data_IF_407387727739
#
_entry.id   IF_407387727739
#
_cell.length_a   1.000
_cell.length_b   1.000
_cell.length_c   1.000
_cell.angle_alpha   90.00
_cell.angle_beta   90.00
_cell.angle_gamma   90.00
#
_symmetry.space_group_name_H-M   'P 1'
#
loop_
_entity.id
_entity.type
_entity.pdbx_description
1 polymer ?
#
# COMPACT_ATOMS: atom_id res chain seq x y z
N UNK A 1 13.00 11.70 -7.57
CA UNK A 1 12.42 11.24 -9.13
C UNK A 1 13.39 9.88 -9.78
N UNK A 2 12.57 9.74 -10.93
CA UNK A 2 13.66 9.14 -11.42
C UNK A 2 14.13 9.55 -12.27
N UNK A 3 14.82 9.67 -13.94
CA UNK A 3 15.58 10.36 -14.93
C UNK A 3 14.42 10.41 -15.89
N UNK A 4 13.42 10.05 -15.96
CA UNK A 4 11.87 10.57 -16.44
C UNK A 4 11.25 11.63 -15.56
N UNK A 5 11.76 12.24 -14.51
CA UNK A 5 11.32 12.96 -14.09
C UNK A 5 9.94 12.44 -12.68
N UNK A 6 9.83 11.36 -12.85
CA UNK A 6 8.57 10.39 -11.91
C UNK A 6 9.34 9.86 -10.70
N UNK A 7 8.12 9.88 -9.40
CA UNK A 7 8.44 9.41 -8.34
C UNK A 7 7.44 9.80 -7.23
N UNK A 8 7.30 8.93 -5.96
CA UNK A 8 6.27 9.09 -5.29
C UNK A 8 5.69 10.65 -4.49
N UNK A 9 4.07 10.87 -5.18
CA UNK A 9 3.36 12.16 -4.70
C UNK A 9 3.26 11.62 -3.31
N UNK A 10 4.04 12.54 -2.32
CA UNK A 10 4.19 12.30 -0.76
C UNK A 10 3.26 13.42 -0.60
N UNK A 11 2.56 12.73 0.45
CA UNK A 11 1.30 14.37 1.71
C UNK A 11 1.55 13.57 2.94
N UNK A 12 1.27 14.16 3.79
CA UNK A 12 1.36 13.86 5.08
C UNK A 12 -0.17 15.00 5.34
N UNK A 13 -1.68 14.17 5.68
CA UNK A 13 -2.65 15.06 6.50
C UNK A 13 -2.61 14.61 7.81
N UNK A 14 -3.26 14.17 8.53
CA UNK A 14 -3.02 14.22 10.25
C UNK A 14 -2.33 12.93 10.82
N UNK A 15 -2.49 12.54 12.09
CA UNK A 15 -2.28 11.86 12.51
C UNK A 15 -3.30 9.94 12.53
N UNK A 16 -4.20 10.91 12.72
CA UNK A 16 -5.65 10.06 13.21
C UNK A 16 -6.17 9.46 11.70
N UNK A 17 -6.16 9.96 10.38
CA UNK A 17 -6.90 10.37 9.06
C UNK A 17 -6.40 9.64 7.99
N UNK A 18 -5.18 9.11 8.52
CA UNK A 18 -4.05 8.54 6.74
C UNK A 18 -5.09 7.53 6.30
N UNK A 19 -5.68 6.73 7.12
CA UNK A 19 -6.86 5.88 6.74
C UNK A 19 -7.20 6.25 5.16
N UNK A 20 -8.12 7.45 5.78
CA UNK A 20 -9.38 8.09 5.02
C UNK A 20 -8.55 9.25 3.83
N UNK A 21 -8.23 9.72 4.85
CA UNK A 21 -7.25 10.25 3.43
C UNK A 21 -6.36 9.80 2.40
N UNK A 22 -5.91 8.78 2.38
CA UNK A 22 -5.11 7.69 1.28
C UNK A 22 -6.60 7.16 0.96
N UNK A 23 -7.98 6.99 1.55
CA UNK A 23 -8.82 6.61 0.26
C UNK A 23 -9.32 7.60 -0.39
N UNK A 24 -9.37 9.15 -0.28
CA UNK A 24 -9.51 10.11 -0.65
C UNK A 24 -9.25 10.06 -1.68
N UNK A 25 -7.36 10.15 -2.22
CA UNK A 25 -6.79 9.77 -2.81
C UNK A 25 -7.04 8.86 -4.47
N UNK A 26 -7.43 7.45 -3.33
CA UNK A 26 -7.81 6.69 -4.00
C UNK A 26 -9.10 6.99 -4.93
N UNK A 27 -10.30 7.64 -4.49
CA UNK A 27 -11.36 7.95 -5.32
C UNK A 27 -11.12 8.69 -6.27
N UNK A 28 -10.24 9.59 -6.15
CA UNK A 28 -9.55 10.79 -6.75
C UNK A 28 -9.03 10.45 -8.19
N UNK A 29 -8.47 9.56 -7.89
CA UNK A 29 -8.07 8.83 -8.87
C UNK A 29 -8.62 8.09 -9.80
N UNK A 30 -9.65 7.24 -8.90
CA UNK A 30 -10.87 6.73 -10.21
C UNK A 30 -11.40 7.60 -11.14
N UNK A 31 -11.81 8.34 -10.25
CA UNK A 31 -13.28 9.67 -10.66
C UNK A 31 -11.98 10.40 -11.94
N UNK A 32 -10.92 10.34 -11.79
CA UNK A 32 -10.10 11.63 -12.68
C UNK A 32 -9.61 10.29 -13.95
N UNK A 33 -9.84 8.49 -14.25
CA UNK A 33 -9.45 7.72 -14.77
C UNK A 33 -10.96 7.27 -15.73
N UNK A 34 -12.07 7.47 -14.76
CA UNK A 34 -13.53 7.71 -15.52
C UNK A 34 -13.62 8.59 -16.50
N UNK A 35 -13.32 9.76 -15.94
CA UNK A 35 -13.06 11.15 -17.19
C UNK A 35 -12.35 10.93 -18.16
N UNK A 36 -10.98 10.36 -17.90
CA UNK A 36 -10.06 10.18 -18.89
C UNK A 36 -10.50 9.12 -19.60
N UNK A 37 -11.24 8.36 -19.49
CA UNK A 37 -11.64 7.06 -20.49
C UNK A 37 -13.12 7.07 -21.15
N UNK A 38 -13.64 8.61 -20.33
CA UNK A 38 -15.22 9.49 -21.14
C UNK A 38 -14.53 10.14 -22.32
N UNK A 39 -13.30 10.20 -21.90
CA UNK A 39 -12.67 11.77 -23.29
C UNK A 39 -12.15 10.51 -24.17
N UNK A 40 -11.27 9.77 -23.56
CA UNK A 40 -10.81 8.78 -24.93
C UNK A 40 -11.36 8.70 -25.91
N UNK A 41 -12.44 8.04 -25.18
CA UNK A 41 -13.65 7.31 -26.45
C UNK A 41 -14.47 8.63 -26.74
N UNK A 42 -14.92 9.38 -25.99
CA UNK A 42 -14.98 10.80 -27.36
C UNK A 42 -14.42 11.05 -28.54
N UNK A 43 -12.52 10.16 -28.79
CA UNK A 43 -11.70 10.69 -30.02
C UNK A 43 -11.55 9.64 -30.33
N UNK A 44 -12.31 8.21 -30.16
CA UNK A 44 -12.24 7.12 -30.81
C UNK A 44 -11.96 7.73 -32.44
N UNK A 45 -13.36 8.12 -33.11
CA UNK A 45 -13.47 8.25 -34.51
C UNK A 45 -11.82 8.90 -35.19
N UNK A 46 -11.09 9.81 -34.88
CA UNK A 46 -9.93 10.16 -34.96
C UNK A 46 -8.67 9.55 -34.35
N UNK A 47 -8.55 8.64 -33.36
CA UNK A 47 -7.84 7.77 -32.68
C UNK A 47 -7.67 6.59 -33.17
N UNK A 48 -9.04 6.23 -34.25
CA UNK A 48 -8.67 5.06 -34.70
C UNK A 48 -9.49 3.67 -33.08
N UNK A 49 -10.01 3.24 -33.71
CA UNK A 49 -10.69 2.14 -32.59
C UNK A 49 -9.15 1.22 -31.95
N UNK A 50 -8.40 0.74 -32.36
CA UNK A 50 -7.52 -0.36 -32.36
C UNK A 50 -6.80 -0.07 -30.89
N UNK A 51 -6.21 1.34 -30.95
CA UNK A 51 -5.26 2.35 -29.92
C UNK A 51 -5.98 2.52 -28.94
N UNK A 52 -7.52 3.07 -29.05
CA UNK A 52 -8.44 3.38 -27.88
C UNK A 52 -8.58 1.99 -27.03
N UNK A 53 -9.02 0.69 -27.61
CA UNK A 53 -9.35 -0.89 -27.41
C UNK A 53 -8.09 -1.20 -26.84
N UNK A 54 -6.72 -1.10 -27.31
CA UNK A 54 -5.59 -1.02 -26.43
C UNK A 54 -5.01 -0.36 -25.08
N UNK A 55 -5.50 0.61 -25.34
CA UNK A 55 -5.49 1.71 -24.02
C UNK A 55 -6.28 0.92 -22.82
N UNK A 56 -7.76 0.63 -23.01
CA UNK A 56 -8.96 0.88 -22.01
C UNK A 56 -8.82 -1.08 -21.58
N UNK A 57 -8.25 -1.66 -22.40
CA UNK A 57 -7.65 -3.59 -21.99
C UNK A 57 -6.14 -3.65 -21.59
N UNK A 58 -5.58 -2.50 -21.19
CA UNK A 58 -4.07 -2.96 -21.08
C UNK A 58 -3.82 -3.49 -19.88
N UNK A 59 -3.01 -4.67 -19.64
CA UNK A 59 -2.57 -5.16 -18.26
C UNK A 59 -1.75 -4.07 -17.89
N UNK A 60 -1.65 -3.60 -16.81
CA UNK A 60 -0.69 -3.10 -15.98
C UNK A 60 -0.07 -3.12 -14.73
N UNK A 61 -0.44 -4.14 -14.81
CA UNK A 61 -0.26 -5.00 -13.04
C UNK A 61 1.51 -4.84 -12.79
N UNK A 62 2.17 -4.85 -13.97
CA UNK A 62 3.81 -5.14 -13.40
C UNK A 62 4.35 -3.58 -14.38
N UNK A 63 5.91 -3.89 -13.81
CA UNK A 63 6.29 -2.20 -14.41
C UNK A 63 6.06 -2.27 -16.60
N UNK A 64 6.32 -3.31 -17.02
CA UNK A 64 6.09 -3.19 -17.99
C UNK A 64 5.06 -3.40 -18.29
N UNK A 65 3.83 -3.61 -18.33
CA UNK A 65 2.26 -2.60 -18.72
C UNK A 65 2.17 -1.67 -18.35
N UNK A 66 2.97 -0.88 -17.45
CA UNK A 66 2.85 0.21 -16.94
C UNK A 66 3.73 0.94 -18.23
N UNK A 67 4.79 0.65 -18.44
CA UNK A 67 5.26 1.70 -19.42
C UNK A 67 5.13 1.11 -20.80
N UNK A 68 4.19 0.22 -21.40
CA UNK A 68 3.47 0.20 -22.30
C UNK A 68 2.18 1.11 -22.84
N UNK A 69 1.61 1.20 -21.48
CA UNK A 69 0.88 2.35 -21.55
C UNK A 69 1.05 3.47 -21.57
N UNK A 70 2.43 3.80 -20.94
CA UNK A 70 3.02 5.62 -21.11
C UNK A 70 2.69 5.41 -22.56
N UNK A 71 3.72 4.71 -23.12
CA UNK A 71 3.98 4.73 -24.71
C UNK A 71 2.70 5.19 -25.40
N UNK A 72 1.74 4.74 -25.12
CA UNK A 72 0.24 4.39 -25.41
C UNK A 72 -0.58 5.79 -25.25
N UNK A 73 -0.76 6.34 -23.97
CA UNK A 73 -0.84 7.85 -23.89
C UNK A 73 0.13 8.67 -24.69
N UNK A 74 0.93 8.23 -24.63
CA UNK A 74 1.54 9.44 -25.80
C UNK A 74 1.88 9.50 -26.75
N UNK A 75 1.12 8.47 -27.72
CA UNK A 75 0.30 8.11 -28.85
C UNK A 75 -0.36 8.80 -29.38
N UNK A 76 -1.36 8.98 -28.00
CA UNK A 76 -2.63 9.71 -28.07
C UNK A 76 -2.75 11.37 -27.81
N UNK A 77 -2.12 11.53 -26.95
CA UNK A 77 -1.45 13.12 -26.59
C UNK A 77 -0.92 13.70 -28.14
N UNK A 78 0.30 13.27 -28.83
CA UNK A 78 0.68 13.22 -30.53
C UNK A 78 -0.21 13.52 -30.85
N UNK A 79 -1.50 12.45 -31.52
CA UNK A 79 -2.56 12.72 -31.82
C UNK A 79 -3.62 13.73 -31.71
N UNK A 80 -3.64 14.30 -30.52
CA UNK A 80 -4.57 14.95 -30.34
C UNK A 80 -3.97 16.21 -29.89
N UNK A 81 -2.24 16.68 -29.96
CA UNK A 81 -1.53 18.03 -30.03
C UNK A 81 -2.26 19.13 -30.80
N UNK A 82 -3.02 18.85 -32.02
CA UNK A 82 -3.29 19.70 -32.82
C UNK A 82 -4.61 20.21 -32.91
N UNK A 83 -5.19 19.58 -31.78
CA UNK A 83 -6.81 19.30 -31.57
C UNK A 83 -7.00 21.37 -30.26
N UNK A 84 -7.85 22.10 -30.49
CA UNK A 84 -7.77 23.20 -29.99
C UNK A 84 -9.14 23.51 -29.59
N UNK A 85 -9.48 21.87 -29.04
CA UNK A 85 -10.96 22.38 -28.32
C UNK A 85 -11.09 21.86 -27.04
N UNK A 86 -12.18 22.26 -26.26
CA UNK A 86 -11.96 22.14 -24.55
C UNK A 86 -11.66 20.68 -23.94
N UNK A 87 -12.16 19.39 -24.94
CA UNK A 87 -12.35 18.23 -24.73
C UNK A 87 -10.87 17.72 -24.44
N UNK A 88 -10.37 18.26 -25.68
CA UNK A 88 -8.85 18.26 -25.45
C UNK A 88 -7.81 18.23 -24.73
N UNK A 89 -8.09 19.95 -24.35
CA UNK A 89 -7.24 20.42 -23.17
C UNK A 89 -7.96 19.50 -21.74
N UNK A 90 -9.03 19.75 -21.92
CA UNK A 90 -9.64 18.45 -20.66
C UNK A 90 -8.60 17.28 -20.32
N UNK A 91 -8.83 16.81 -21.71
CA UNK A 91 -8.29 15.12 -21.75
C UNK A 91 -6.96 15.57 -21.10
N UNK A 92 -5.58 16.51 -21.68
CA UNK A 92 -4.19 16.46 -20.98
C UNK A 92 -4.24 16.86 -19.89
N UNK A 93 -4.97 17.32 -19.22
CA UNK A 93 -5.07 17.06 -17.67
C UNK A 93 -5.03 16.11 -16.94
N UNK A 94 -5.71 15.12 -17.35
CA UNK A 94 -6.22 13.97 -16.86
C UNK A 94 -5.42 12.76 -17.73
N UNK A 95 -4.91 12.54 -18.99
CA UNK A 95 -4.38 11.61 -19.88
C UNK A 95 -3.68 10.68 -18.83
N UNK A 96 -2.74 11.06 -17.95
CA UNK A 96 -1.72 10.54 -16.76
C UNK A 96 -2.67 9.54 -15.76
N UNK A 97 -4.39 9.99 -16.14
CA UNK A 97 -4.53 8.74 -14.95
C UNK A 97 -5.12 7.48 -16.09
N UNK A 98 -4.75 7.17 -17.47
CA UNK A 98 -4.80 6.38 -17.85
C UNK A 98 -3.90 5.27 -17.95
N UNK A 99 -2.54 5.84 -17.15
CA UNK A 99 -1.47 4.90 -16.59
C UNK A 99 -2.23 4.92 -14.78
N UNK A 100 -1.88 3.41 -14.25
CA UNK A 100 -2.09 3.12 -13.37
C UNK A 100 -1.33 3.55 -12.11
N UNK A 101 -1.99 4.29 -10.98
CA UNK A 101 -1.98 4.55 -10.03
C UNK A 101 -1.82 3.58 -8.50
N UNK A 102 -0.34 3.69 -7.87
CA UNK A 102 -0.57 2.55 -7.06
C UNK A 102 -0.58 3.40 -5.38
N UNK A 103 -1.55 3.54 -4.55
CA UNK A 103 -1.73 4.41 -3.66
C UNK A 103 -1.46 3.91 -1.90
N UNK A 104 -0.41 4.15 -1.49
CA UNK A 104 0.45 3.50 -0.69
C UNK A 104 0.01 4.47 0.84
N UNK A 105 -0.48 4.16 2.08
CA UNK A 105 -0.82 4.51 2.90
C UNK A 105 0.06 4.09 4.38
N UNK A 106 1.14 4.99 4.44
CA UNK A 106 2.23 4.47 5.18
C UNK A 106 2.17 5.24 6.43
N UNK A 107 2.40 4.14 8.01
CA UNK A 107 2.18 4.92 9.39
C UNK A 107 3.00 3.82 10.06
N UNK A 108 3.34 4.07 11.31
CA UNK A 108 3.70 3.29 12.32
C UNK A 108 2.26 2.71 13.15
N UNK A 109 2.82 2.31 14.10
CA UNK A 109 2.19 1.31 14.70
C UNK A 109 1.14 2.02 15.92
N UNK A 110 1.45 3.21 16.58
CA UNK A 110 0.84 4.34 17.04
C UNK A 110 -0.35 4.54 15.78
N UNK A 111 -0.07 5.04 15.20
CA UNK A 111 -1.40 5.42 13.95
C UNK A 111 -2.59 3.92 13.88
N UNK A 112 -1.55 2.74 12.98
CA UNK A 112 -2.50 1.70 12.61
C UNK A 112 -3.23 0.99 14.32
N UNK A 113 -2.55 1.16 15.24
CA UNK A 113 -3.12 0.26 16.20
C UNK A 113 -4.15 0.74 16.90
N UNK A 114 -3.47 2.17 17.19
CA UNK A 114 -4.43 3.19 17.89
C UNK A 114 -4.93 3.87 17.34
N UNK A 115 -4.82 5.45 16.96
CA UNK A 115 -5.36 6.67 17.19
C UNK A 115 -5.87 6.22 15.88
N UNK A 116 -5.81 5.82 15.07
CA UNK A 116 -5.63 5.56 13.78
C UNK A 116 -6.96 4.81 13.32
N UNK A 117 -6.93 3.28 14.44
CA UNK A 117 -7.28 2.03 13.92
C UNK A 117 -8.69 2.23 13.21
N UNK A 118 -9.83 3.20 13.87
CA UNK A 118 -11.21 3.13 13.58
C UNK A 118 -11.32 3.42 11.90
N UNK A 119 -10.51 4.03 11.35
CA UNK A 119 -10.29 4.87 9.55
C UNK A 119 -9.28 3.38 9.05
N UNK A 120 -9.03 2.75 9.51
CA UNK A 120 -8.01 1.55 8.65
C UNK A 120 -9.16 0.39 8.57
N UNK A 121 -9.48 0.11 9.63
CA UNK A 121 -10.38 -0.72 9.79
C UNK A 121 -11.67 -0.62 8.87
N UNK A 122 -12.22 0.64 8.93
CA UNK A 122 -12.97 1.24 7.86
C UNK A 122 -12.39 1.38 6.30
N UNK A 123 -11.35 1.31 6.40
CA UNK A 123 -10.59 0.98 4.61
C UNK A 123 -10.14 -0.38 4.26
N UNK A 124 -9.83 -1.11 5.25
CA UNK A 124 -9.56 -2.78 5.43
C UNK A 124 -10.86 -3.48 5.33
N UNK A 125 -12.55 -2.90 5.18
CA UNK A 125 -13.37 -3.58 5.57
C UNK A 125 -13.97 -3.52 3.85
N UNK A 126 -13.85 -2.69 3.06
CA UNK A 126 -14.46 -2.37 1.85
C UNK A 126 -13.52 -3.37 1.12
N UNK A 127 -13.64 -3.03 -0.33
CA UNK A 127 -12.87 -3.54 -1.59
C UNK A 127 -12.28 -2.78 -2.35
N UNK A 128 -11.49 -1.27 -1.66
CA UNK A 128 -10.84 -0.37 -2.35
C UNK A 128 -9.57 -1.23 -2.51
N UNK A 129 -8.40 -0.93 -3.53
CA UNK A 129 -7.04 -0.88 -4.52
C UNK A 129 -6.46 -0.09 -3.47
N UNK A 130 -5.84 -0.24 -2.10
CA UNK A 130 -4.89 0.64 -1.55
C UNK A 130 -4.00 -0.12 -1.08
N UNK A 131 -2.90 0.24 -1.09
CA UNK A 131 -1.99 -0.32 0.16
C UNK A 131 -1.44 -0.15 0.96
N UNK A 132 -1.64 -0.86 2.48
CA UNK A 132 -1.19 -0.17 3.37
C UNK A 132 0.24 -1.04 4.27
N UNK A 133 1.00 0.03 4.65
CA UNK A 133 2.52 -0.31 5.28
C UNK A 133 2.45 0.43 6.59
N UNK A 134 2.35 -1.20 7.82
CA UNK A 134 2.54 -0.57 9.00
C UNK A 134 4.03 -0.52 8.96
N UNK A 135 4.91 0.07 9.79
CA UNK A 135 6.39 0.43 10.37
C UNK A 135 5.62 0.40 11.77
N UNK A 136 5.56 -0.97 11.98
CA UNK A 136 5.86 -1.53 13.39
C UNK A 136 6.83 -1.41 14.07
N UNK A 137 7.32 -0.70 15.18
CA UNK A 137 8.40 -0.51 16.07
C UNK A 137 7.90 -0.68 17.26
N UNK A 138 6.41 -1.53 18.14
CA UNK A 138 6.13 -1.73 19.15
C UNK A 138 5.57 -0.77 20.12
N UNK A 139 6.23 1.14 19.78
CA UNK A 139 6.28 1.55 20.63
C UNK A 139 5.75 2.85 19.60
N UNK A 140 5.45 4.23 20.45
CA UNK A 140 5.42 5.54 19.73
C UNK A 140 6.54 5.84 19.84
N UNK A 141 7.41 6.07 18.80
CA UNK A 141 8.66 6.65 18.59
C UNK A 141 9.28 7.33 18.21
N UNK A 142 8.61 8.34 17.51
CA UNK A 142 8.57 9.77 17.35
C UNK A 142 8.79 10.65 18.71
N UNK A 143 7.37 10.29 19.68
CA UNK A 143 7.01 10.88 20.95
C UNK A 143 8.14 10.72 21.83
N UNK A 144 9.08 9.57 22.00
CA UNK A 144 10.03 9.63 23.11
C UNK A 144 9.75 7.99 23.50
N UNK A 145 8.94 6.84 23.04
CA UNK A 145 8.71 6.22 23.48
C UNK A 145 7.57 5.58 24.22
N UNK A 146 6.17 6.03 23.83
CA UNK A 146 4.90 5.45 24.37
C UNK A 146 4.60 4.01 24.66
N UNK A 147 3.93 3.42 25.16
CA UNK A 147 3.14 2.22 25.05
C UNK A 147 2.59 2.63 24.55
N UNK A 148 2.30 1.42 22.73
CA UNK A 148 0.95 1.43 21.89
C UNK A 148 0.38 0.02 22.46
N UNK A 149 -1.21 0.00 21.52
CA UNK A 149 -1.82 -1.84 21.42
C UNK A 149 -0.40 -2.22 20.71
N UNK A 150 0.20 -2.06 19.62
CA UNK A 150 1.34 -3.06 19.40
C UNK A 150 2.59 -3.63 20.13
N UNK A 151 2.73 -2.74 21.51
CA UNK A 151 4.09 -3.17 22.30
C UNK A 151 3.25 -4.80 22.76
N UNK A 152 4.44 -5.12 22.99
CA UNK A 152 4.91 -6.83 23.69
C UNK A 152 4.46 -7.07 24.90
N UNK A 153 3.53 -7.91 25.24
CA UNK A 153 3.64 -8.39 26.71
C UNK A 153 4.80 -8.40 27.27
N UNK A 154 5.14 -7.62 29.00
CA UNK A 154 6.18 -7.35 29.59
C UNK A 154 7.13 -6.67 29.15
N UNK A 155 7.16 -5.70 27.90
CA UNK A 155 7.88 -5.00 27.49
C UNK A 155 7.65 -3.19 28.06
N UNK A 156 8.92 -2.65 28.65
CA UNK A 156 8.88 -1.70 29.10
C UNK A 156 8.99 -0.51 28.22
N UNK A 157 8.13 0.47 28.89
CA UNK A 157 7.47 1.97 27.88
C UNK A 157 7.07 2.40 28.76
N UNK A 158 7.19 4.02 28.48
CA UNK A 158 6.72 5.02 29.28
C UNK A 158 5.16 4.81 29.25
N UNK A 159 4.18 4.89 30.13
CA UNK A 159 3.13 4.29 30.78
C UNK A 159 3.31 2.93 30.76
N UNK A 160 4.16 1.93 30.42
CA UNK A 160 4.40 1.03 31.11
C UNK A 160 5.85 0.27 31.38
N UNK A 161 6.31 1.44 32.68
CA UNK A 161 7.45 1.15 33.11
C UNK A 161 7.84 -0.50 33.58
N UNK A 162 7.21 -1.00 34.16
CA UNK A 162 6.87 -2.06 34.98
C UNK A 162 6.48 -3.29 33.93
N UNK A 163 6.99 -2.83 32.55
CA UNK A 163 6.06 -3.52 31.45
C UNK A 163 4.84 -4.01 31.30
N UNK A 164 4.49 -3.80 29.98
CA UNK A 164 2.63 -3.96 29.65
C UNK A 164 2.53 -5.23 30.09
N UNK A 165 1.25 -5.20 30.76
CA UNK A 165 0.39 -6.09 31.35
C UNK A 165 -0.63 -7.06 29.97
N UNK A 166 -0.55 -6.40 29.11
CA UNK A 166 -1.77 -7.12 28.06
C UNK A 166 -0.53 -7.30 27.09
N UNK A 167 -1.25 -8.88 26.05
CA UNK A 167 -0.20 -9.54 25.55
C UNK A 167 -0.95 -7.97 23.63
N UNK A 168 0.10 -7.91 22.78
CA UNK A 168 -0.11 -7.10 21.35
C UNK A 168 -1.41 -7.67 21.01
N UNK A 169 -1.91 -6.14 20.68
CA UNK A 169 -3.31 -6.63 19.62
C UNK A 169 -2.68 -7.14 18.24
N UNK A 170 -3.71 -8.45 17.93
CA UNK A 170 -3.63 -9.12 16.38
C UNK A 170 -3.89 -7.72 15.49
N UNK A 171 -3.55 -6.86 14.83
CA UNK A 171 -3.77 -6.09 13.60
C UNK A 171 -3.88 -7.34 12.51
N UNK A 172 -2.60 -8.43 12.19
CA UNK A 172 -2.72 -8.45 11.13
C UNK A 172 -4.05 -10.22 11.15
N UNK A 173 -4.13 -11.02 12.17
CA UNK A 173 -5.48 -11.85 12.19
C UNK A 173 -7.41 -10.89 12.05
N UNK A 174 -6.96 -9.47 12.71
CA UNK A 174 -8.54 -8.80 12.46
C UNK A 174 -8.31 -8.13 11.42
N UNK A 175 -7.70 -7.89 10.39
CA UNK A 175 -7.82 -8.03 8.77
C UNK A 175 -8.02 -9.19 8.32
N UNK A 176 -7.51 -10.18 8.94
CA UNK A 176 -7.46 -11.34 8.02
C UNK A 176 -8.88 -12.22 7.85
N UNK A 177 -10.04 -11.58 9.18
CA UNK A 177 -10.97 -11.63 9.51
C UNK A 177 -12.32 -10.82 8.12
N UNK A 178 -11.48 -10.63 7.51
CA UNK A 178 -12.88 -9.73 6.22
C UNK A 178 -12.97 -10.40 4.98
N UNK A 179 -11.76 -11.72 5.03
CA UNK A 179 -11.38 -12.46 4.25
C UNK A 179 -11.51 -12.26 2.71
N UNK A 180 -11.36 -11.10 2.48
CA UNK A 180 -11.00 -10.22 1.36
C UNK A 180 -9.94 -9.11 1.48
N UNK A 181 -9.06 -9.27 2.49
CA UNK A 181 -7.71 -8.40 2.61
C UNK A 181 -6.55 -9.21 2.17
N UNK A 182 -6.06 -8.71 1.33
CA UNK A 182 -4.40 -9.10 1.70
C UNK A 182 -3.30 -8.95 3.08
N UNK A 183 -3.50 -9.99 3.52
CA UNK A 183 -2.48 -9.66 4.64
C UNK A 183 -0.75 -10.26 4.71
N UNK A 184 0.12 -9.25 5.04
CA UNK A 184 1.22 -10.21 5.37
C UNK A 184 2.06 -9.37 6.30
N UNK A 185 3.08 -10.27 7.12
CA UNK A 185 3.52 -10.00 8.28
C UNK A 185 5.39 -10.01 7.72
N UNK A 186 5.76 -9.14 7.67
CA UNK A 186 7.37 -8.84 7.23
C UNK A 186 8.34 -8.59 8.28
N UNK A 187 9.74 -9.43 7.74
CA UNK A 187 10.97 -8.45 8.49
C UNK A 187 12.14 -8.69 7.49
N UNK A 188 12.43 -7.41 6.87
CA UNK A 188 13.48 -7.99 5.73
C UNK A 188 14.72 -8.94 6.27
N UNK A 189 15.14 -7.94 7.60
CA UNK A 189 16.70 -9.05 7.97
C UNK A 189 16.33 -10.06 8.39
N UNK A 190 14.93 -10.86 8.81
CA UNK A 190 14.89 -12.17 8.64
C UNK A 190 14.86 -12.80 7.20
N UNK A 191 14.34 -12.56 6.20
CA UNK A 191 13.88 -12.88 4.73
C UNK A 191 13.94 -12.12 3.86
N UNK A 192 15.00 -11.56 3.54
CA UNK A 192 14.08 -10.43 2.18
C UNK A 192 13.58 -10.55 0.87
N UNK A 193 13.71 -11.75 0.64
CA UNK A 193 12.88 -12.46 -0.83
C UNK A 193 11.46 -12.84 -0.51
N UNK A 194 10.84 -12.81 0.97
CA UNK A 194 9.66 -12.95 1.29
C UNK A 194 8.94 -11.95 1.54
N UNK A 195 10.07 -10.73 2.06
CA UNK A 195 9.23 -8.84 2.35
C UNK A 195 9.50 -8.25 1.20
N UNK A 196 9.85 -8.91 -0.53
CA UNK A 196 9.80 -8.38 -1.94
C UNK A 196 8.84 -9.36 -2.21
N UNK A 197 8.74 -10.75 -2.12
CA UNK A 197 7.16 -10.94 -2.20
C UNK A 197 6.27 -10.79 -2.02
N UNK A 198 5.73 -10.03 -0.66
CA UNK A 198 4.92 -9.65 -0.07
C UNK A 198 3.87 -7.97 -0.24
N UNK A 199 5.32 -7.43 -0.57
CA UNK A 199 5.17 -6.38 -1.52
C UNK A 199 4.40 -6.28 -2.39
N UNK A 200 5.35 -7.44 -3.66
CA UNK A 200 4.47 -7.09 -4.95
C UNK A 200 3.15 -7.73 -4.89
N UNK A 201 3.03 -8.49 -4.01
CA UNK A 201 1.53 -9.41 -4.37
C UNK A 201 0.35 -8.73 -3.60
N UNK A 202 1.01 -7.96 -1.92
CA UNK A 202 0.10 -6.60 -1.95
C UNK A 202 -0.48 -5.78 -3.28
N UNK A 203 0.46 -5.19 -4.11
CA UNK A 203 0.25 -3.91 -4.98
C UNK A 203 -0.86 -4.94 -5.94
N UNK A 204 -0.35 -6.50 -6.10
CA UNK A 204 -0.94 -6.62 -7.43
C UNK A 204 -2.52 -7.36 -6.89
N UNK A 205 -3.03 -7.20 -5.55
CA UNK A 205 -4.00 -7.69 -5.41
C UNK A 205 -4.81 -6.57 -5.74
N UNK A 206 -6.20 -6.96 -6.26
CA UNK A 206 -7.68 -5.79 -6.26
C UNK A 206 -8.21 -5.69 -5.41
N UNK A 207 -7.61 -4.77 -4.62
CA UNK A 207 -8.70 -4.55 -3.13
C UNK A 207 -7.40 -4.39 -1.89
N UNK A 208 -7.66 -4.28 -0.66
CA UNK A 208 -7.39 -3.55 0.29
C UNK A 208 -5.87 -4.38 0.38
N UNK A 209 -4.93 -4.18 0.80
CA UNK A 209 -3.10 -4.90 1.16
C UNK A 209 -2.85 -4.04 2.83
N UNK A 210 -2.95 -5.11 3.50
CA UNK A 210 -2.06 -4.67 4.96
C UNK A 210 -0.52 -5.54 4.65
N UNK A 211 0.49 -4.90 5.43
CA UNK A 211 1.98 -5.13 5.28
C UNK A 211 2.18 -5.08 6.65
N UNK A 212 2.57 -5.73 7.49
CA UNK A 212 3.24 -5.37 8.87
C UNK A 212 4.50 -5.75 8.71
N UNK A 213 5.53 -4.32 8.96
CA UNK A 213 6.73 -4.74 8.59
C UNK A 213 7.55 -4.40 9.95
N UNK A 214 7.71 -5.43 10.64
CA UNK A 214 9.16 -5.34 11.98
C UNK A 214 9.83 -4.53 11.53
N UNK A 215 9.89 -3.10 12.15
CA UNK A 215 10.90 -1.97 12.48
C UNK A 215 11.34 -1.57 13.88
N UNK A 216 13.05 -2.15 13.17
CA UNK A 216 14.11 -1.90 14.14
C UNK A 216 14.09 -0.56 14.94
N UNK A 217 14.59 -0.34 15.81
CA UNK A 217 14.35 0.94 16.42
C UNK A 217 15.00 1.76 17.96
N UNK A 218 15.51 2.51 18.10
CA UNK A 218 16.80 2.87 19.16
C UNK A 218 15.94 2.90 21.13
N UNK A 219 14.17 2.76 20.82
CA UNK A 219 13.40 2.67 21.84
C UNK A 219 13.96 1.26 22.33
N UNK A 220 14.56 0.23 21.88
CA UNK A 220 14.53 -1.38 21.57
C UNK A 220 15.84 -1.28 22.44
N UNK A 221 16.43 -0.38 22.63
CA UNK A 221 17.76 -0.64 23.77
C UNK A 221 19.13 -1.45 23.44
N UNK A 222 19.27 -1.85 21.90
CA UNK A 222 19.91 -2.46 21.47
C UNK A 222 20.81 -1.29 20.06
N UNK A 223 22.02 -1.75 20.33
CA UNK A 223 22.51 -1.19 18.99
C UNK A 223 22.07 -1.38 17.23
N UNK A 224 21.35 -0.23 16.74
CA UNK A 224 21.37 -0.35 15.58
C UNK A 224 22.01 -1.08 14.75
N UNK A 225 22.96 -0.83 14.61
CA UNK A 225 23.98 -1.74 13.65
C UNK A 225 24.03 -3.18 13.64
N UNK A 226 23.44 -4.06 14.60
CA UNK A 226 22.59 -5.17 14.74
C UNK A 226 20.89 -5.29 14.28
N UNK A 227 20.29 -4.46 14.15
CA UNK A 227 18.86 -4.35 13.56
C UNK A 227 18.73 -5.16 12.51
N UNK A 228 19.34 -5.63 11.41
CA UNK A 228 18.68 -6.69 10.96
C UNK A 228 18.99 -8.38 11.67
N UNK A 229 20.17 -8.48 12.17
CA UNK A 229 20.14 -9.43 12.99
C UNK A 229 19.14 -9.84 14.23
N UNK A 230 18.94 -8.41 14.62
CA UNK A 230 17.74 -8.32 15.58
C UNK A 230 16.34 -9.26 14.80
N UNK A 231 15.64 -8.73 14.06
CA UNK A 231 14.79 -8.85 13.07
C UNK A 231 15.19 -10.55 13.25
N UNK A 232 15.86 -11.17 11.94
CA UNK A 232 15.93 -12.15 11.96
C UNK A 232 15.93 -13.31 13.45
N UNK A 233 16.59 -12.83 14.23
CA UNK A 233 16.32 -13.45 15.74
C UNK A 233 14.74 -12.95 16.06
N UNK A 234 14.07 -12.09 16.15
CA UNK A 234 12.72 -11.94 16.68
C UNK A 234 11.97 -13.19 15.51
N UNK A 235 12.30 -13.21 14.91
CA UNK A 235 11.74 -14.38 13.82
C UNK A 235 11.89 -15.96 14.44
N UNK A 236 13.38 -16.08 14.71
CA UNK A 236 13.61 -17.37 15.18
C UNK A 236 13.41 -17.41 16.26
N UNK A 237 12.69 -16.81 17.11
CA UNK A 237 11.96 -17.37 18.65
C UNK A 237 10.45 -16.97 18.21
N UNK A 238 10.12 -17.18 17.28
CA UNK A 238 8.78 -16.87 17.09
C UNK A 238 7.61 -15.95 17.93
N UNK A 239 8.48 -14.66 18.53
CA UNK A 239 7.63 -13.44 18.58
C UNK A 239 7.40 -12.73 17.62
N UNK A 240 8.08 -13.21 16.20
CA UNK A 240 7.55 -12.58 15.12
C UNK A 240 7.48 -13.35 13.62
N UNK A 241 6.26 -14.02 13.79
CA UNK A 241 5.57 -14.89 12.65
C UNK A 241 6.05 -14.13 11.44
N UNK A 242 6.88 -14.65 10.09
CA UNK A 242 6.27 -14.43 9.04
C UNK A 242 4.84 -15.39 8.63
N UNK A 243 4.03 -14.73 7.97
CA UNK A 243 3.19 -15.39 7.11
C UNK A 243 2.66 -14.22 5.94
N UNK A 244 1.85 -14.51 5.02
CA UNK A 244 1.57 -13.96 3.96
C UNK A 244 0.05 -14.71 3.95
N UNK A 245 -1.28 -14.21 3.75
CA UNK A 245 -2.28 -14.14 3.57
C UNK A 245 -3.35 -13.63 1.96
N UNK A 246 -3.45 -14.65 1.11
CA UNK A 246 -3.54 -14.27 -0.54
C UNK A 246 -4.98 -14.78 -0.30
N UNK A 247 -6.18 -13.93 -0.87
CA UNK A 247 -7.48 -14.49 -0.97
C UNK A 247 -7.66 -15.38 -2.34
N UNK A 248 -6.75 -14.88 -3.11
CA UNK A 248 -6.80 -15.21 -4.29
C UNK A 248 -6.56 -16.08 -4.39
N UNK A 249 -5.80 -17.05 -3.52
CA UNK A 249 -5.49 -18.09 -3.77
C UNK A 249 -6.61 -19.45 -3.10
N UNK A 250 -7.82 -18.75 -2.21
CA UNK A 250 -9.01 -19.80 -2.04
C UNK A 250 -9.55 -20.21 -3.28
N UNK A 251 -9.52 -18.63 -3.87
CA UNK A 251 -10.11 -18.46 -5.20
C UNK A 251 -9.65 -19.91 -6.24
N UNK A 252 -8.73 -20.47 -5.93
CA UNK A 252 -7.96 -21.35 -6.79
C UNK A 252 -8.08 -22.87 -5.98
N UNK A 253 -8.57 -22.98 -4.48
CA UNK A 253 -8.72 -24.27 -3.78
C UNK A 253 -7.65 -24.36 -2.81
N UNK A 254 -6.66 -23.82 -3.44
CA UNK A 254 -5.13 -23.32 -2.44
C UNK A 254 -5.08 -22.83 -1.01
N UNK A 255 -4.86 -23.32 -0.28
CA UNK A 255 -4.34 -22.62 1.36
C UNK A 255 -4.03 -21.06 1.07
N UNK A 256 -5.21 -20.40 1.37
CA UNK A 256 -5.01 -18.60 1.65
C UNK A 256 -3.63 -18.19 2.16
N UNK A 257 -3.22 -19.02 3.57
CA UNK A 257 -2.32 -18.38 4.07
C UNK A 257 -0.76 -19.66 3.87
N UNK A 258 0.56 -18.67 3.82
CA UNK A 258 1.65 -19.39 3.49
C UNK A 258 2.46 -18.55 4.86
N UNK A 259 3.03 -19.63 5.66
CA UNK A 259 3.94 -19.23 6.55
C UNK A 259 5.07 -19.69 5.99
#
# INVERSE_FOLDING_TARGET
>A
MNRDGRGPAWSNSLFEDNAEYGLGMRLAIENHHAHAVGLLKGFAPRLGDDLVTSILTANQKDEIGVDAQRERVTAVRKKLASLKTLEASQFETVADYLVRKTVWLVGGDGWAYDIGFGGLDHVLSNPWDVNILVLDTGVYSNTGGQQSKATPLGAAAKFATAGKEISKKDLGLIAMSYGHAYVAQVAFGAKNSQTVRALREADAHPGPSLVIAYSHCIAHGYDLVRGPDQQRLAVLSGVWPLYRVDPARGALGEPAMTI
#
